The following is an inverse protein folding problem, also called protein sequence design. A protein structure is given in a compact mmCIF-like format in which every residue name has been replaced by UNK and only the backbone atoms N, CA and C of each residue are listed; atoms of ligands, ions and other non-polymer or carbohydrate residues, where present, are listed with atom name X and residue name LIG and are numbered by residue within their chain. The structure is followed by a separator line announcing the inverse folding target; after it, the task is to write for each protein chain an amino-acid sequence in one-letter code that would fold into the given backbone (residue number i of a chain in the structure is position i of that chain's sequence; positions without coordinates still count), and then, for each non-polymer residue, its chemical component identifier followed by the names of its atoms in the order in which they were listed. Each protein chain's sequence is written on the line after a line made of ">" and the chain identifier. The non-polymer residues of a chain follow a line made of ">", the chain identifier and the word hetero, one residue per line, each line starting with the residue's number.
data_IF_474409023364
#
_entry.id   IF_474409023364
#
_cell.length_a   1.000
_cell.length_b   1.000
_cell.length_c   1.000
_cell.angle_alpha   90.00
_cell.angle_beta   90.00
_cell.angle_gamma   90.00
#
_symmetry.space_group_name_H-M   'P 1'
#
loop_
_entity.id
_entity.type
_entity.pdbx_description
1 polymer ?
#
# COMPACT_ATOMS: atom_id res chain seq x y z
N UNK A 1 21.59 -25.48 -13.73
CA UNK A 1 22.96 -24.85 -13.79
C UNK A 1 23.89 -26.26 -14.08
N UNK A 2 24.04 -26.58 -14.93
CA UNK A 2 25.53 -27.80 -15.55
C UNK A 2 26.51 -26.51 -15.20
N UNK A 3 27.68 -27.28 -14.40
CA UNK A 3 29.05 -26.94 -14.59
C UNK A 3 29.54 -26.35 -15.78
N UNK A 4 30.17 -25.84 -16.17
CA UNK A 4 30.75 -25.66 -17.54
C UNK A 4 31.74 -26.72 -17.48
N UNK A 5 31.82 -27.65 -18.55
CA UNK A 5 32.92 -28.74 -19.04
C UNK A 5 33.80 -28.49 -19.42
N UNK A 6 35.36 -28.82 -18.92
CA UNK A 6 36.55 -27.84 -19.92
C UNK A 6 36.22 -29.33 -21.57
N UNK A 7 36.91 -28.49 -22.47
CA UNK A 7 36.80 -28.88 -23.97
C UNK A 7 38.08 -29.98 -24.00
N UNK A 8 38.63 -30.43 -23.30
CA UNK A 8 39.68 -31.37 -23.23
C UNK A 8 39.38 -32.73 -22.61
N UNK A 9 37.90 -32.35 -21.77
CA UNK A 9 37.30 -33.59 -21.56
C UNK A 9 36.18 -33.98 -22.70
N UNK A 10 35.99 -32.60 -23.68
CA UNK A 10 34.85 -32.80 -24.42
C UNK A 10 35.64 -33.98 -25.59
N UNK A 11 36.33 -33.17 -25.93
CA UNK A 11 37.15 -33.90 -26.88
C UNK A 11 37.55 -34.87 -26.83
N UNK A 12 38.01 -35.63 -25.79
CA UNK A 12 38.70 -36.50 -24.91
C UNK A 12 37.61 -37.98 -25.26
N UNK A 13 36.73 -37.84 -25.24
CA UNK A 13 35.27 -38.40 -25.18
C UNK A 13 34.13 -37.91 -26.20
N UNK A 14 33.83 -37.96 -27.42
CA UNK A 14 33.01 -37.97 -28.25
C UNK A 14 31.37 -37.95 -27.76
N UNK A 15 31.03 -39.67 -27.33
CA UNK A 15 30.15 -39.99 -26.49
C UNK A 15 29.40 -38.92 -25.74
N UNK A 16 30.17 -38.51 -24.72
CA UNK A 16 30.14 -37.37 -23.48
C UNK A 16 29.72 -36.22 -24.10
N UNK A 17 30.53 -35.76 -25.26
CA UNK A 17 30.18 -34.05 -25.94
C UNK A 17 28.78 -34.66 -26.30
N UNK A 18 28.10 -35.65 -27.33
CA UNK A 18 26.69 -35.82 -27.94
C UNK A 18 25.92 -35.55 -26.61
N UNK A 19 26.45 -36.15 -25.57
CA UNK A 19 25.39 -36.29 -24.59
C UNK A 19 24.73 -34.78 -23.72
N UNK A 20 26.14 -34.18 -23.20
CA UNK A 20 26.48 -32.91 -22.91
C UNK A 20 25.71 -32.23 -23.71
N UNK A 21 25.94 -31.98 -24.82
CA UNK A 21 25.07 -30.97 -25.96
C UNK A 21 23.65 -31.28 -26.10
N UNK A 22 23.06 -33.03 -26.15
CA UNK A 22 21.88 -33.36 -26.06
C UNK A 22 20.79 -32.75 -24.75
N UNK A 23 21.73 -32.66 -23.89
CA UNK A 23 20.98 -32.68 -22.80
C UNK A 23 20.86 -30.91 -22.25
N UNK A 24 21.99 -30.04 -22.86
CA UNK A 24 22.12 -28.69 -22.31
C UNK A 24 21.13 -27.95 -23.98
N UNK A 25 21.00 -28.58 -25.05
CA UNK A 25 20.28 -28.25 -25.81
C UNK A 25 19.22 -28.64 -26.51
N UNK A 26 18.57 -29.42 -25.86
CA UNK A 26 17.24 -30.51 -26.15
C UNK A 26 16.07 -30.49 -24.72
N UNK A 27 16.89 -30.86 -23.79
CA UNK A 27 16.63 -31.22 -22.70
C UNK A 27 16.10 -30.26 -21.40
N UNK A 28 17.05 -29.17 -21.44
CA UNK A 28 17.56 -28.50 -20.17
C UNK A 28 17.52 -27.27 -21.13
N UNK A 29 16.48 -26.50 -20.06
CA UNK A 29 17.20 -24.60 -20.46
C UNK A 29 18.16 -23.97 -19.55
N UNK A 30 18.81 -23.27 -20.10
CA UNK A 30 19.99 -23.17 -19.27
C UNK A 30 20.12 -22.70 -17.72
N UNK A 31 18.75 -22.62 -17.10
CA UNK A 31 18.84 -22.42 -16.29
C UNK A 31 18.74 -23.89 -15.18
N UNK A 32 18.90 -24.97 -15.93
CA UNK A 32 18.50 -25.87 -15.68
C UNK A 32 17.22 -27.11 -15.65
N UNK A 33 16.22 -26.45 -15.70
CA UNK A 33 14.95 -26.70 -15.38
C UNK A 33 14.15 -27.59 -17.28
N UNK A 34 13.42 -28.22 -16.83
CA UNK A 34 13.72 -29.36 -18.40
C UNK A 34 12.27 -28.14 -19.16
N UNK A 35 13.14 -28.05 -20.29
CA UNK A 35 12.18 -27.68 -21.51
C UNK A 35 10.71 -28.07 -21.55
N UNK A 36 10.86 -29.37 -21.50
CA UNK A 36 9.52 -30.19 -22.09
C UNK A 36 8.72 -30.78 -20.94
N UNK A 37 8.47 -30.06 -19.71
CA UNK A 37 7.03 -30.48 -18.28
C UNK A 37 6.11 -30.20 -18.96
N UNK A 38 5.54 -31.20 -19.23
CA UNK A 38 4.00 -31.19 -19.42
C UNK A 38 3.57 -30.18 -18.31
N UNK A 39 3.21 -30.41 -17.33
CA UNK A 39 3.00 -29.32 -15.98
C UNK A 39 3.20 -28.55 -16.08
N UNK A 40 4.28 -27.91 -16.65
CA UNK A 40 4.49 -26.02 -16.64
C UNK A 40 3.25 -25.56 -17.17
N UNK A 41 3.26 -25.96 -18.74
CA UNK A 41 1.88 -25.70 -19.12
C UNK A 41 0.73 -25.59 -18.25
N UNK A 42 0.39 -26.56 -17.92
CA UNK A 42 -1.04 -26.42 -16.76
C UNK A 42 -0.51 -25.45 -15.56
N UNK A 43 0.58 -26.03 -14.87
CA UNK A 43 1.21 -24.22 -14.22
C UNK A 43 0.65 -23.30 -14.64
N UNK A 44 1.25 -22.73 -15.58
CA UNK A 44 1.24 -21.19 -16.12
C UNK A 44 -0.24 -21.09 -16.97
N UNK A 45 -1.43 -22.12 -17.64
CA UNK A 45 -2.33 -21.61 -17.78
C UNK A 45 -3.28 -21.99 -16.37
N UNK A 46 -3.03 -22.27 -15.40
CA UNK A 46 -3.41 -21.62 -13.36
C UNK A 46 -2.93 -20.05 -13.22
N UNK A 47 -1.70 -20.00 -13.39
CA UNK A 47 -1.05 -18.34 -13.33
C UNK A 47 -2.04 -17.53 -14.10
N UNK A 48 -2.53 -17.90 -15.20
CA UNK A 48 -3.31 -17.30 -16.28
C UNK A 48 -4.48 -16.69 -15.34
N UNK A 49 -5.24 -18.03 -15.34
CA UNK A 49 -6.37 -18.08 -14.73
C UNK A 49 -6.46 -17.42 -13.19
N UNK A 50 -5.51 -17.43 -12.81
CA UNK A 50 -5.51 -16.78 -11.01
C UNK A 50 -5.48 -15.34 -10.98
N UNK A 51 -4.10 -15.05 -12.79
CA UNK A 51 -4.29 -13.37 -12.47
C UNK A 51 -5.70 -12.97 -12.47
N UNK A 52 -6.42 -13.43 -13.36
CA UNK A 52 -7.54 -12.89 -14.28
C UNK A 52 -9.05 -13.02 -12.85
N UNK A 53 -8.15 -13.80 -11.99
CA UNK A 53 -9.44 -13.88 -10.86
C UNK A 53 -9.19 -12.85 -9.82
N UNK A 54 -7.50 -12.27 -10.20
CA UNK A 54 -7.12 -11.40 -8.77
C UNK A 54 -7.41 -10.36 -9.73
N UNK A 55 -7.53 -10.07 -10.85
CA UNK A 55 -7.86 -8.35 -12.07
C UNK A 55 -9.01 -8.43 -11.15
N UNK A 56 -10.07 -9.08 -11.01
CA UNK A 56 -11.52 -8.91 -11.41
C UNK A 56 -11.73 -8.82 -9.82
N UNK A 57 -11.47 -9.24 -8.83
CA UNK A 57 -11.42 -8.93 -7.62
C UNK A 57 -10.76 -7.82 -7.19
N UNK A 58 -10.13 -7.79 -8.05
CA UNK A 58 -9.03 -5.82 -7.50
C UNK A 58 -10.11 -4.88 -7.99
N UNK A 59 -11.12 -4.73 -9.38
CA UNK A 59 -11.71 -3.91 -9.72
C UNK A 59 -13.22 -3.93 -9.02
N UNK A 60 -13.78 -5.17 -8.60
CA UNK A 60 -14.40 -5.11 -7.66
C UNK A 60 -14.93 -4.65 -6.34
N UNK A 61 -13.51 -4.83 -5.29
CA UNK A 61 -13.13 -3.82 -4.47
C UNK A 61 -12.77 -2.41 -5.00
N UNK A 62 -12.36 -1.81 -5.69
CA UNK A 62 -12.07 -0.73 -6.70
C UNK A 62 -13.66 0.09 -6.16
N UNK A 63 -14.16 -0.42 -7.66
CA UNK A 63 -15.91 -0.33 -7.60
C UNK A 63 -16.50 -0.44 -6.12
N UNK A 64 -16.57 -1.13 -5.03
CA UNK A 64 -17.19 -1.28 -4.12
C UNK A 64 -16.81 0.16 -2.84
N UNK A 65 -15.57 0.75 -2.75
CA UNK A 65 -14.61 1.41 -2.32
C UNK A 65 -15.33 2.56 -2.74
N UNK A 66 -15.01 2.73 -4.25
CA UNK A 66 -15.47 4.24 -4.91
C UNK A 66 -16.80 4.19 -4.54
N UNK A 67 -17.67 2.99 -4.70
CA UNK A 67 -19.41 3.64 -4.61
C UNK A 67 -19.33 3.72 -2.76
N UNK A 68 -19.26 3.31 -2.20
CA UNK A 68 -19.08 3.67 -0.86
C UNK A 68 -18.40 5.16 -0.32
N UNK A 69 -17.32 5.63 -0.76
CA UNK A 69 -16.54 6.90 -0.93
C UNK A 69 -17.87 8.11 -1.80
N UNK A 70 -18.19 7.54 -2.85
CA UNK A 70 -19.34 8.40 -3.58
C UNK A 70 -20.91 8.56 -2.52
N UNK A 71 -20.93 7.21 -1.92
CA UNK A 71 -22.47 7.45 -0.72
C UNK A 71 -22.06 7.53 0.83
N UNK A 72 -21.56 8.44 1.11
CA UNK A 72 -21.15 8.20 2.75
C UNK A 72 -22.78 7.69 3.29
N UNK A 73 -22.31 6.89 3.84
CA UNK A 73 -23.78 5.97 4.93
C UNK A 73 -24.16 7.57 5.97
N UNK A 74 -25.51 7.34 6.27
CA UNK A 74 -25.87 8.26 7.49
C UNK A 74 -24.61 7.55 8.16
N UNK A 75 -24.69 7.86 9.61
CA UNK A 75 -24.81 7.64 10.31
C UNK A 75 -25.78 6.56 11.41
N UNK A 76 -25.45 5.17 11.19
CA UNK A 76 -26.87 4.06 11.21
C UNK A 76 -25.79 2.96 12.64
N UNK A 77 -26.11 3.22 13.85
CA UNK A 77 -26.08 2.18 15.29
C UNK A 77 -25.96 0.90 14.63
N UNK A 78 -25.05 0.12 15.63
CA UNK A 78 -24.19 -0.99 15.18
C UNK A 78 -25.74 -2.02 15.40
N UNK A 79 -26.04 -2.79 14.62
CA UNK A 79 -26.96 -4.29 14.83
C UNK A 79 -26.31 -5.96 14.64
N UNK A 80 -26.42 -6.82 14.97
CA UNK A 80 -25.48 -7.93 15.84
C UNK A 80 -25.13 -8.41 14.30
N UNK A 81 -24.38 -9.64 14.59
CA UNK A 81 -23.48 -9.83 13.75
C UNK A 81 -24.33 -11.51 13.46
N UNK A 82 -24.71 -12.11 12.18
CA UNK A 82 -25.30 -13.61 12.41
C UNK A 82 -23.97 -14.44 11.60
N UNK A 83 -24.12 -15.19 13.13
CA UNK A 83 -23.02 -16.31 13.08
C UNK A 83 -23.10 -17.49 11.95
N UNK A 84 -22.15 -17.89 11.90
CA UNK A 84 -21.90 -19.08 10.69
C UNK A 84 -22.04 -19.88 11.48
N UNK A 85 -22.61 -21.15 10.93
CA UNK A 85 -22.50 -22.56 11.37
C UNK A 85 -21.39 -23.00 11.29
N UNK A 86 -20.98 -23.39 12.37
CA UNK A 86 -19.48 -24.34 12.73
C UNK A 86 -20.07 -25.87 12.04
N UNK A 87 -19.76 -26.46 11.16
CA UNK A 87 -20.48 -27.98 10.97
C UNK A 87 -19.59 -29.00 12.01
N UNK A 88 -20.16 -29.93 12.63
CA UNK A 88 -20.24 -30.95 13.63
C UNK A 88 -19.83 -31.61 12.76
N UNK A 89 -19.45 -33.01 13.31
CA UNK A 89 -19.24 -34.49 13.04
C UNK A 89 -18.71 -35.08 14.44
N UNK A 90 -19.83 -35.83 14.60
CA UNK A 90 -19.70 -36.42 16.29
C UNK A 90 -19.46 -37.88 15.89
N UNK A 91 -18.43 -38.58 16.36
CA UNK A 91 -18.52 -40.15 16.35
C UNK A 91 -18.19 -40.92 17.47
N UNK A 92 -18.66 -40.99 18.64
CA UNK A 92 -17.81 -41.93 19.87
C UNK A 92 -16.71 -42.47 21.31
N UNK A 93 -16.21 -41.92 22.03
CA UNK A 93 -17.07 -42.72 23.00
C UNK A 93 -16.16 -43.90 23.64
N UNK A 94 -15.46 -43.78 24.45
CA UNK A 94 -15.74 -44.77 25.87
C UNK A 94 -14.69 -43.97 27.09
N UNK A 95 -15.28 -44.23 28.39
CA UNK A 95 -14.72 -44.09 29.60
C UNK A 95 -13.57 -44.39 30.31
N UNK A 96 -13.11 -43.79 30.83
CA UNK A 96 -12.93 -44.30 32.79
C UNK A 96 -12.18 -43.34 33.44
N UNK A 97 -13.13 -42.77 34.68
CA UNK A 97 -11.83 -42.27 36.10
C UNK A 97 -11.76 -42.88 36.43
N UNK A 98 -11.07 -42.79 38.16
CA UNK A 98 -10.56 -42.03 38.74
C UNK A 98 -9.63 -41.61 39.41
N UNK A 99 -8.57 -40.78 39.87
CA UNK A 99 -8.12 -40.38 40.67
C UNK A 99 -6.99 -39.05 40.55
N UNK A 100 -7.69 -38.05 41.02
CA UNK A 100 -6.81 -36.93 42.14
C UNK A 100 -5.93 -37.11 43.17
N UNK A 101 -5.30 -36.09 43.81
CA UNK A 101 -5.04 -34.99 43.65
C UNK A 101 -3.52 -34.19 43.84
N UNK A 102 -3.10 -32.97 44.11
CA UNK A 102 -3.58 -31.22 43.80
C UNK A 102 -3.05 -30.30 43.01
N UNK A 103 -4.11 -29.43 42.43
CA UNK A 103 -3.64 -27.82 42.36
C UNK A 103 -3.30 -27.73 41.10
N UNK A 104 -3.50 -26.04 40.44
CA UNK A 104 -4.81 -25.13 41.28
C UNK A 104 -5.28 -24.72 40.15
N UNK A 105 -6.87 -25.37 40.46
CA UNK A 105 -7.98 -23.82 39.73
C UNK A 105 -7.47 -23.06 39.01
N UNK A 106 -8.00 -23.17 37.49
CA UNK A 106 -8.36 -21.93 36.89
C UNK A 106 -9.73 -21.63 37.59
N UNK A 107 -9.40 -20.61 38.08
CA UNK A 107 -11.04 -20.18 38.84
C UNK A 107 -11.53 -19.47 38.12
N UNK A 108 -13.04 -19.44 37.83
CA UNK A 108 -13.76 -18.63 37.06
C UNK A 108 -14.31 -17.74 38.17
N UNK A 109 -14.31 -16.33 37.96
CA UNK A 109 -14.80 -14.78 38.71
C UNK A 109 -13.53 -14.05 38.29
N UNK A 110 -14.66 -12.59 37.27
CA UNK A 110 -15.81 -12.52 38.22
C UNK A 110 -15.93 -11.82 36.95
N UNK A 111 -17.92 -11.32 36.31
CA UNK A 111 -18.19 -10.59 35.85
C UNK A 111 -18.77 -9.28 36.87
N UNK A 112 -17.34 -8.69 37.04
CA UNK A 112 -17.43 -7.45 37.92
C UNK A 112 -18.90 -6.48 37.13
N UNK A 113 -19.87 -6.15 37.09
CA UNK A 113 -20.60 -4.66 36.73
C UNK A 113 -19.72 -3.76 36.93
N UNK A 114 -18.95 -3.28 35.84
CA UNK A 114 -18.45 -1.96 36.17
C UNK A 114 -19.60 -0.41 36.76
N UNK A 115 -19.00 -0.15 37.67
CA UNK A 115 -19.78 0.75 38.60
C UNK A 115 -20.45 2.12 37.33
N UNK A 116 -21.72 1.99 37.32
CA UNK A 116 -22.25 3.06 36.17
C UNK A 116 -20.93 4.23 35.93
N UNK A 117 -19.89 4.72 36.84
CA UNK A 117 -19.82 6.40 36.72
C UNK A 117 -18.52 5.98 36.25
N UNK A 118 -18.14 4.88 36.19
CA UNK A 118 -17.01 4.37 34.96
C UNK A 118 -16.79 4.24 33.93
N UNK A 119 -18.01 3.99 33.53
CA UNK A 119 -18.66 4.06 31.85
C UNK A 119 -19.23 5.31 31.64
N UNK A 120 -19.23 6.48 32.19
CA UNK A 120 -19.61 7.57 32.16
C UNK A 120 -18.23 8.62 31.83
N UNK A 121 -17.33 7.63 32.93
CA UNK A 121 -16.06 8.72 32.21
C UNK A 121 -15.26 7.70 31.30
N UNK A 122 -15.32 6.64 31.12
CA UNK A 122 -14.72 5.96 29.79
C UNK A 122 -14.79 6.25 28.87
N UNK A 123 -16.78 7.00 28.58
CA UNK A 123 -16.97 7.39 27.35
C UNK A 123 -16.90 8.97 27.19
N UNK A 124 -16.14 9.88 28.02
CA UNK A 124 -15.61 11.36 28.11
C UNK A 124 -14.99 11.24 28.03
N UNK A 125 -13.50 10.39 28.47
CA UNK A 125 -12.62 10.61 28.35
C UNK A 125 -11.88 10.84 26.97
N UNK A 126 -12.19 9.76 26.14
CA UNK A 126 -11.30 9.87 24.58
C UNK A 126 -11.84 10.93 24.07
N UNK A 127 -12.76 11.68 23.93
CA UNK A 127 -12.94 13.20 23.00
C UNK A 127 -11.64 13.93 24.07
N UNK A 128 -11.47 14.10 25.28
CA UNK A 128 -10.90 14.93 25.78
C UNK A 128 -9.07 14.40 25.53
N UNK A 129 -8.37 13.25 25.64
CA UNK A 129 -7.32 12.33 24.55
C UNK A 129 -7.37 13.01 23.75
N UNK A 130 -7.69 12.80 22.71
CA UNK A 130 -8.12 12.48 21.27
C UNK A 130 -7.65 14.06 20.19
N UNK A 131 -7.69 15.28 21.38
CA UNK A 131 -7.75 16.81 20.90
C UNK A 131 -6.16 16.99 20.78
N UNK A 132 -5.42 16.37 21.37
CA UNK A 132 -3.84 16.44 21.47
C UNK A 132 -3.33 15.95 20.04
N UNK A 133 -3.81 14.78 19.94
CA UNK A 133 -2.80 14.03 19.00
C UNK A 133 -3.13 13.35 17.51
N UNK A 134 -4.74 14.22 17.10
CA UNK A 134 -4.96 13.86 16.01
C UNK A 134 -4.96 15.03 14.48
N UNK A 135 -4.59 16.15 14.99
CA UNK A 135 -4.82 16.89 14.20
C UNK A 135 -3.76 18.41 14.48
N UNK A 136 -2.36 18.64 13.47
CA UNK A 136 -1.87 19.60 13.75
C UNK A 136 -2.31 21.22 13.11
N UNK A 137 -3.89 20.77 12.75
CA UNK A 137 -4.09 22.05 12.50
C UNK A 137 -5.43 22.62 13.04
N UNK A 138 -6.25 22.50 14.19
CA UNK A 138 -7.20 22.85 14.94
C UNK A 138 -7.23 22.45 16.59
N UNK A 139 -5.65 23.09 16.98
CA UNK A 139 -5.66 23.37 18.40
C UNK A 139 -6.82 24.61 18.64
N UNK A 140 -8.22 24.05 19.34
CA UNK A 140 -8.60 25.04 20.30
C UNK A 140 -7.81 24.90 21.75
N UNK A 141 -7.43 25.64 22.03
CA UNK A 141 -6.73 25.74 23.35
C UNK A 141 -8.21 25.92 24.47
N UNK A 142 -8.74 24.74 24.95
CA UNK A 142 -9.11 24.76 25.85
C UNK A 142 -8.75 25.70 27.24
N UNK A 143 -9.40 27.10 27.59
CA UNK A 143 -9.30 27.73 28.55
C UNK A 143 -9.19 27.19 29.83
N UNK A 144 -7.62 27.40 30.15
CA UNK A 144 -7.40 26.87 31.74
C UNK A 144 -8.54 27.12 32.83
N UNK A 145 -9.56 27.90 33.19
CA UNK A 145 -10.40 27.98 34.03
C UNK A 145 -11.51 26.71 33.45
N UNK A 146 -11.90 26.87 32.34
CA UNK A 146 -13.16 25.86 31.95
C UNK A 146 -11.96 24.11 31.93
N UNK A 147 -10.81 23.80 32.25
CA UNK A 147 -10.34 22.37 32.47
C UNK A 147 -10.65 22.38 34.08
N UNK A 148 -10.64 23.60 34.73
CA UNK A 148 -10.81 23.83 36.43
C UNK A 148 -12.08 23.41 36.49
N UNK A 149 -13.12 23.69 35.85
CA UNK A 149 -14.35 23.78 36.27
C UNK A 149 -14.95 22.24 35.81
N UNK A 150 -14.29 21.25 34.59
CA UNK A 150 -14.35 20.33 34.46
C UNK A 150 -14.41 19.31 35.23
N UNK A 151 -12.90 19.57 36.02
CA UNK A 151 -11.84 18.81 36.98
C UNK A 151 -12.63 18.98 38.21
N UNK A 152 -13.32 19.29 38.17
CA UNK A 152 -13.88 20.03 39.74
C UNK A 152 -15.57 19.46 39.94
N UNK A 153 -15.75 19.50 38.39
CA UNK A 153 -17.35 18.23 38.30
C UNK A 153 -17.12 16.85 38.55
N UNK A 154 -17.99 16.71 38.89
CA UNK A 154 -18.15 14.80 38.95
C UNK A 154 -18.73 14.60 37.36
N UNK A 155 -18.07 13.37 36.75
CA UNK A 155 -17.04 12.14 37.73
C UNK A 155 -15.50 12.47 37.69
N UNK A 156 -15.32 13.89 37.24
CA UNK A 156 -13.98 13.84 36.76
C UNK A 156 -13.39 14.11 38.40
N UNK A 157 -13.80 14.80 39.13
CA UNK A 157 -13.49 14.92 41.31
C UNK A 157 -13.30 13.41 41.90
N UNK A 158 -13.97 12.45 41.21
CA UNK A 158 -13.88 11.22 41.91
C UNK A 158 -12.96 10.62 41.20
N UNK A 159 -12.28 10.52 40.07
CA UNK A 159 -10.98 9.88 39.45
C UNK A 159 -10.42 9.68 40.32
N UNK A 160 -9.44 10.27 41.39
CA UNK A 160 -8.48 9.56 42.09
C UNK A 160 -9.04 8.51 42.87
N UNK A 161 -10.02 8.66 43.48
CA UNK A 161 -11.44 7.44 44.16
C UNK A 161 -10.93 5.72 43.67
N UNK A 162 -12.01 6.34 41.76
CA UNK A 162 -11.55 5.41 41.43
C UNK A 162 -10.20 4.68 40.82
N UNK A 163 -9.27 5.36 40.75
CA UNK A 163 -8.27 5.19 39.83
C UNK A 163 -7.51 4.35 40.39
N UNK A 164 -7.45 3.40 41.71
CA UNK A 164 -6.86 1.86 42.35
C UNK A 164 -8.17 1.41 41.37
N UNK A 165 -9.25 1.28 41.10
CA UNK A 165 -10.09 0.37 40.31
C UNK A 165 -10.01 0.36 39.13
N UNK A 166 -9.64 1.17 38.31
CA UNK A 166 -9.18 1.54 37.03
C UNK A 166 -7.63 1.13 36.87
N UNK A 167 -6.94 1.20 37.48
CA UNK A 167 -5.71 0.84 37.40
C UNK A 167 -4.86 -0.74 36.62
N UNK A 168 -5.87 -2.02 37.67
CA UNK A 168 -5.56 -2.95 37.24
C UNK A 168 -6.07 -3.20 35.58
N UNK A 169 -6.97 -2.38 35.46
CA UNK A 169 -8.04 -2.62 34.06
C UNK A 169 -7.13 -1.83 33.10
N UNK A 170 -6.66 -0.67 32.63
CA UNK A 170 -5.90 0.07 32.58
C UNK A 170 -4.49 -0.91 32.17
N UNK A 171 -3.64 -1.33 32.77
CA UNK A 171 -3.04 -1.83 33.13
C UNK A 171 -2.49 -3.16 32.11
N UNK A 172 -4.19 -4.04 32.56
CA UNK A 172 -4.41 -4.97 31.93
C UNK A 172 -4.15 -5.11 30.56
N UNK A 173 -5.07 -3.76 29.90
CA UNK A 173 -5.78 -3.24 28.60
C UNK A 173 -4.17 -3.05 27.59
N UNK A 174 -3.45 -2.43 28.33
CA UNK A 174 -2.34 -1.58 27.91
C UNK A 174 -1.18 -2.42 28.08
N UNK A 175 -0.74 -3.19 28.56
CA UNK A 175 -0.05 -4.46 28.45
C UNK A 175 -0.76 -5.43 27.21
N UNK A 176 -1.69 -5.86 27.07
CA UNK A 176 -2.74 -6.49 26.43
C UNK A 176 -2.14 -5.88 24.71
N UNK A 177 -2.71 -4.70 24.74
CA UNK A 177 -2.49 -4.05 23.27
C UNK A 177 -1.05 -3.46 23.41
N UNK A 178 -0.26 -3.53 24.00
CA UNK A 178 1.34 -3.51 23.80
C UNK A 178 1.76 -4.72 23.00
N UNK A 179 1.38 -6.06 23.62
CA UNK A 179 1.46 -7.15 23.16
C UNK A 179 0.94 -7.85 21.94
N UNK A 180 0.12 -7.28 21.94
CA UNK A 180 -0.65 -7.48 20.60
C UNK A 180 0.20 -6.94 19.40
N UNK A 181 0.46 -5.60 19.74
CA UNK A 181 1.44 -4.45 18.52
C UNK A 181 2.68 -4.83 18.61
N UNK A 182 3.33 -5.73 19.52
CA UNK A 182 4.83 -6.92 19.44
C UNK A 182 4.65 -7.99 18.52
N UNK A 183 3.22 -8.66 18.72
CA UNK A 183 3.16 -9.75 17.96
C UNK A 183 2.96 -9.42 16.33
N UNK A 184 2.12 -8.09 16.32
CA UNK A 184 2.40 -7.59 14.67
C UNK A 184 3.70 -6.98 13.89
N UNK A 185 4.72 -6.35 15.19
CA UNK A 185 5.73 -6.18 14.53
C UNK A 185 6.48 -7.06 14.77
N UNK A 186 6.57 -8.08 15.09
CA UNK A 186 7.45 -9.79 15.68
C UNK A 186 6.45 -10.75 14.97
N UNK A 187 6.15 -11.20 14.04
CA UNK A 187 5.18 -12.05 13.55
C UNK A 187 6.02 -13.55 13.45
N UNK A 188 7.16 -13.33 13.82
CA UNK A 188 8.28 -14.76 13.78
C UNK A 188 8.61 -15.03 15.30
N UNK A 189 8.66 -14.38 16.52
CA UNK A 189 8.98 -14.77 17.97
C UNK A 189 7.98 -15.34 18.66
N UNK A 190 8.35 -15.97 19.15
CA UNK A 190 7.81 -17.16 20.42
C UNK A 190 6.84 -15.82 21.43
N UNK A 191 6.15 -16.30 21.64
CA UNK A 191 5.33 -15.34 22.57
C UNK A 191 5.77 -14.89 23.69
N UNK A 192 6.58 -16.44 24.42
CA UNK A 192 7.29 -15.77 25.58
C UNK A 192 8.04 -14.97 25.74
N UNK A 193 8.41 -15.04 24.67
CA UNK A 193 9.85 -13.82 24.22
C UNK A 193 9.45 -12.39 23.80
N UNK A 194 7.98 -12.00 23.71
CA UNK A 194 7.35 -10.59 23.36
C UNK A 194 7.71 -9.49 24.31
N UNK A 195 7.75 -10.18 25.54
CA UNK A 195 8.33 -9.07 26.94
C UNK A 195 9.32 -8.31 26.16
N UNK A 196 10.14 -8.88 25.30
CA UNK A 196 11.61 -8.15 25.86
C UNK A 196 11.71 -6.97 24.82
N UNK A 197 10.66 -7.24 23.67
CA UNK A 197 10.10 -6.02 22.59
C UNK A 197 9.84 -4.38 22.82
N UNK A 198 9.21 -4.95 24.29
CA UNK A 198 8.38 -3.52 24.53
C UNK A 198 8.64 -2.56 24.71
N UNK A 199 9.96 -2.45 25.22
CA UNK A 199 10.70 -1.06 25.49
C UNK A 199 10.80 -0.61 23.88
N UNK A 200 11.80 -1.16 23.14
CA UNK A 200 11.99 -1.04 21.52
C UNK A 200 10.49 -0.89 20.72
N UNK A 201 9.63 -0.99 21.21
CA UNK A 201 7.79 -0.91 20.45
C UNK A 201 8.25 0.65 20.04
N UNK A 202 8.27 1.69 20.70
CA UNK A 202 7.63 3.07 20.71
C UNK A 202 8.81 3.57 18.94
N UNK A 203 9.84 3.16 19.03
CA UNK A 203 11.10 3.31 18.36
C UNK A 203 10.67 2.61 17.38
N UNK A 204 10.16 1.52 17.09
CA UNK A 204 9.92 0.63 16.09
C UNK A 204 8.85 1.11 15.38
N UNK A 205 7.68 1.78 15.57
CA UNK A 205 6.49 2.40 15.55
C UNK A 205 7.15 3.34 14.83
N UNK A 206 7.37 4.24 15.41
CA UNK A 206 7.88 6.09 14.98
C UNK A 206 8.51 5.90 14.01
N UNK A 207 9.47 4.16 13.74
CA UNK A 207 9.80 4.53 12.40
C UNK A 207 9.23 4.17 11.17
N UNK A 208 7.98 3.06 11.79
CA UNK A 208 7.34 2.84 10.65
C UNK A 208 6.22 3.81 9.68
N UNK A 209 6.43 4.51 11.06
CA UNK A 209 5.15 5.13 10.89
C UNK A 209 5.81 6.94 10.25
N UNK A 210 7.07 7.40 10.16
CA UNK A 210 7.31 7.79 9.67
C UNK A 210 8.09 7.66 8.32
N UNK A 211 8.48 6.05 7.99
CA UNK A 211 8.77 5.56 6.43
C UNK A 211 7.37 5.52 5.67
N UNK A 212 5.96 4.99 6.31
CA UNK A 212 5.02 5.04 6.02
C UNK A 212 4.71 6.40 5.25
N UNK A 213 4.72 7.57 6.18
CA UNK A 213 4.56 8.63 5.80
C UNK A 213 5.40 9.28 4.64
N UNK A 214 6.65 8.71 4.37
CA UNK A 214 7.80 9.24 3.66
C UNK A 214 7.18 8.44 2.37
N UNK A 215 6.85 6.75 2.24
CA UNK A 215 6.34 6.23 1.02
C UNK A 215 5.26 6.67 0.60
N UNK A 216 4.15 7.51 1.46
CA UNK A 216 2.74 7.53 1.12
C UNK A 216 3.48 8.99 0.19
N UNK A 217 4.09 9.92 0.42
CA UNK A 217 4.54 11.35 -0.08
C UNK A 217 5.31 10.58 -1.20
N UNK A 218 6.45 9.69 -1.60
CA UNK A 218 7.01 9.13 -2.60
C UNK A 218 5.95 8.66 -3.85
N UNK A 219 5.06 7.82 -3.37
CA UNK A 219 3.88 7.46 -3.88
C UNK A 219 2.86 8.75 -4.30
N UNK A 220 2.60 9.72 -3.84
CA UNK A 220 2.03 11.03 -4.26
C UNK A 220 2.49 12.04 -5.12
N UNK A 221 3.79 12.19 -4.96
CA UNK A 221 5.19 13.01 -5.71
C UNK A 221 5.04 12.25 -7.07
N UNK A 222 5.54 11.14 -7.28
CA UNK A 222 6.43 10.46 -8.04
C UNK A 222 5.38 10.21 -9.63
N UNK A 223 4.64 9.75 -9.19
CA UNK A 223 3.41 8.98 -10.44
C UNK A 223 2.31 10.03 -10.51
N UNK A 224 2.25 10.93 -9.51
CA UNK A 224 1.41 12.11 -9.97
C UNK A 224 2.25 13.06 -10.82
N UNK A 225 3.54 13.60 -10.60
CA UNK A 225 4.11 14.56 -11.59
C UNK A 225 4.01 13.66 -12.79
N UNK A 226 4.65 12.45 -12.76
CA UNK A 226 4.87 11.61 -13.94
C UNK A 226 3.62 11.50 -14.79
N UNK A 227 2.39 11.52 -14.18
CA UNK A 227 1.16 10.93 -15.08
C UNK A 227 1.03 12.92 -15.72
N UNK A 228 1.01 13.97 -14.66
CA UNK A 228 0.84 15.04 -15.21
C UNK A 228 1.60 15.74 -16.05
N UNK A 229 2.76 15.12 -16.12
CA UNK A 229 4.11 15.30 -17.47
C UNK A 229 3.41 14.25 -18.44
N UNK A 230 2.75 13.27 -18.33
CA UNK A 230 2.33 12.35 -19.37
C UNK A 230 1.15 13.13 -20.00
N UNK A 231 0.14 13.66 -19.52
CA UNK A 231 -1.22 14.78 -20.28
C UNK A 231 -0.74 16.01 -20.63
N UNK A 232 0.30 16.85 -19.55
CA UNK A 232 1.07 17.71 -20.24
C UNK A 232 1.93 17.51 -21.99
N UNK A 233 2.31 16.73 -21.90
CA UNK A 233 2.81 16.15 -23.70
C UNK A 233 1.94 15.47 -24.36
N UNK A 234 0.60 14.95 -23.88
CA UNK A 234 -0.66 14.45 -24.73
C UNK A 234 -1.21 16.06 -25.26
N UNK A 235 -1.31 17.09 -24.16
CA UNK A 235 -1.86 18.25 -25.07
C UNK A 235 -0.91 18.66 -25.39
N UNK A 236 0.64 19.15 -25.68
CA UNK A 236 1.36 19.50 -26.54
C UNK A 236 1.48 19.24 -27.48
N UNK A 237 1.29 17.47 -28.59
CA UNK A 237 1.33 17.06 -29.00
C UNK A 237 -0.26 17.31 -29.82
N UNK A 238 -1.40 17.35 -29.41
CA UNK A 238 -2.83 17.60 -29.98
C UNK A 238 -2.60 19.13 -30.30
N UNK A 239 -2.28 19.92 -29.45
CA UNK A 239 -1.70 21.06 -30.16
C UNK A 239 -0.93 21.53 -31.15
N UNK A 240 0.33 21.38 -31.16
CA UNK A 240 0.68 20.80 -32.40
C UNK A 240 0.26 20.27 -33.63
N UNK A 241 -0.55 19.79 -33.49
CA UNK A 241 -1.52 18.58 -34.43
C UNK A 241 -2.31 19.46 -34.82
N UNK A 242 -3.06 20.37 -34.35
CA UNK A 242 -3.82 21.84 -34.37
C UNK A 242 -3.02 23.08 -35.13
N UNK A 243 -2.13 23.19 -34.60
CA UNK A 243 -1.34 24.40 -35.06
C UNK A 243 -0.39 23.75 -36.08
N UNK A 244 -0.43 22.75 -36.51
CA UNK A 244 0.35 22.59 -37.77
C UNK A 244 -0.93 22.72 -39.25
N UNK A 245 -0.76 23.48 -40.10
CA UNK A 245 -2.14 23.63 -40.78
C UNK A 245 -2.22 22.53 -41.75
N UNK A 246 -3.42 21.94 -41.62
CA UNK A 246 -3.42 20.86 -42.61
C UNK A 246 -3.59 21.18 -44.18
N UNK A 247 -2.15 21.65 -44.90
CA UNK A 247 -1.37 21.54 -46.24
C UNK A 247 -2.07 20.36 -46.73
N UNK A 248 -3.08 19.84 -47.17
CA UNK A 248 -4.24 18.83 -47.51
C UNK A 248 -3.53 19.42 -49.04
N UNK A 249 -2.69 18.26 -49.99
CA UNK A 249 -2.06 18.49 -51.14
C UNK A 249 -3.38 18.63 -52.21
N UNK A 250 -3.53 19.94 -52.10
CA UNK A 250 -4.44 20.40 -53.36
C UNK A 250 -3.61 20.31 -54.77
N UNK A 251 -4.28 18.99 -55.73
CA UNK A 251 -3.98 18.85 -56.36
C UNK A 251 -2.78 19.83 -57.51
N UNK A 252 -2.35 19.51 -58.70
CA UNK A 252 -1.09 20.28 -59.28
C UNK A 252 -1.49 21.42 -60.14
N UNK A 253 -3.00 21.69 -60.07
CA UNK A 253 -3.04 23.56 -60.90
C UNK A 253 -2.55 24.59 -60.04
N UNK A 254 -2.02 24.49 -58.78
CA UNK A 254 -1.17 25.62 -58.19
C UNK A 254 0.27 25.93 -58.03
N UNK A 255 1.18 25.18 -59.01
CA UNK A 255 2.36 25.38 -59.20
C UNK A 255 2.53 26.84 -60.47
N UNK A 256 1.75 26.78 -61.15
CA UNK A 256 1.51 27.52 -62.32
C UNK A 256 1.55 29.21 -62.01
N UNK A 257 0.84 29.77 -60.65
CA UNK A 257 0.78 30.96 -60.33
C UNK A 257 2.09 31.64 -59.30
N UNK A 258 2.99 30.42 -59.26
CA UNK A 258 4.31 31.42 -58.04
C UNK A 258 5.49 31.62 -59.26
N UNK A 259 5.72 30.66 -60.22
CA UNK A 259 6.34 30.71 -61.16
C UNK A 259 6.00 32.00 -61.95
N UNK A 260 4.67 32.79 -62.24
CA UNK A 260 4.47 34.10 -62.57
C UNK A 260 4.66 34.68 -62.03
N UNK A 261 4.97 35.09 -60.64
CA UNK A 261 5.16 36.24 -59.72
C UNK A 261 6.88 36.42 -59.60
N UNK A 262 7.93 35.32 -59.83
CA UNK A 262 9.30 35.22 -60.00
C UNK A 262 9.86 35.82 -61.30
N UNK A 263 8.82 35.93 -62.10
CA UNK A 263 9.33 36.59 -63.30
C UNK A 263 9.00 38.03 -63.78
N UNK A 264 8.31 38.47 -62.75
CA UNK A 264 8.09 40.05 -62.87
C UNK A 264 9.18 41.26 -61.97
N UNK A 265 10.00 40.50 -60.87
CA UNK A 265 11.03 41.05 -60.12
C UNK A 265 12.43 41.20 -60.40
N UNK A 266 12.72 40.99 -61.87
CA UNK A 266 13.90 40.90 -62.57
C UNK A 266 14.04 42.14 -63.16
N UNK A 267 13.47 43.35 -63.31
CA UNK A 267 13.55 44.27 -63.71
C UNK A 267 13.59 45.94 -62.61
N UNK A 268 14.72 46.28 -62.25
CA UNK A 268 15.22 46.93 -60.79
C UNK A 268 15.88 46.89 -60.36
N UNK A 269 17.07 47.19 -60.71
CA UNK A 269 18.27 47.20 -59.99
C UNK A 269 19.23 47.77 -60.99
N UNK A 270 18.74 49.12 -60.42
CA UNK A 270 20.35 50.31 -60.21
C UNK A 270 19.82 51.59 -59.36
N UNK A 271 20.73 51.81 -58.56
CA UNK A 271 21.19 53.02 -57.66
C UNK A 271 21.22 52.95 -56.16
N UNK A 272 21.74 53.25 -55.54
CA UNK A 272 22.57 53.96 -54.39
C UNK A 272 22.97 52.50 -53.26
N UNK A 273 24.47 52.53 -53.27
CA UNK A 273 25.44 53.59 -52.97
C UNK A 273 25.24 53.75 -51.42
N UNK A 274 26.33 53.79 -50.62
CA UNK A 274 26.84 54.43 -49.56
C UNK A 274 25.88 54.27 -48.45
N UNK A 275 26.69 54.12 -47.00
CA UNK A 275 27.71 54.26 -46.59
C UNK A 275 28.13 53.42 -44.98
N UNK A 276 29.40 52.83 -45.41
CA UNK A 276 30.09 53.10 -43.89
C UNK A 276 29.57 52.40 -42.47
N UNK A 277 30.72 51.63 -41.83
CA UNK A 277 31.00 50.84 -41.14
C UNK A 277 31.00 51.59 -39.53
N UNK A 278 31.56 51.14 -38.44
CA UNK A 278 31.83 50.01 -37.96
C UNK A 278 31.79 50.29 -36.08
N UNK A 279 31.10 49.27 -35.66
CA UNK A 279 31.69 48.32 -34.26
C UNK A 279 31.53 49.28 -32.82
N UNK A 280 32.54 48.54 -31.96
CA UNK A 280 31.95 48.68 -30.63
C UNK A 280 33.04 49.42 -29.70
N UNK A 281 32.37 49.62 -28.18
CA UNK A 281 33.13 49.63 -26.74
C UNK A 281 31.97 49.43 -26.06
#
# INVERSE_FOLDING_TARGET
>A
MLPPIDDAVLQSNPEFATLYNTLTTAVLNDDGSTMNDPSSKERDAIREKLKKHRLKAAKEHLLIDALSTIFPPPPVEPKPQLQKPKRTTTTMTTSTQPSEPPAPSIQSSTSTELPAPLIDLLLLLPPLLTTTDLDQQQQIPLDPATLELLLTSPPLSDLPTLLPHLWPLLSGSLQTSALSLARHVHPSTNPSYLHRHLPTLGASIASSTTSLSAAKRDLTTHPRLDAAAAVADLQARRGDALATPRVRPRGPARRARALRLAARGRSGLSDCRDEAAPSPH
#
